data_IF_237084964193
#
_entry.id   IF_237084964193
#
_cell.length_a   1.000
_cell.length_b   1.000
_cell.length_c   1.000
_cell.angle_alpha   90.00
_cell.angle_beta   90.00
_cell.angle_gamma   90.00
#
_symmetry.space_group_name_H-M   'P 1'
#
loop_
_entity.id
_entity.type
_entity.pdbx_description
1 polymer ?
#
# COMPACT_ATOMS: atom_id res chain seq x y z
N UNK A 1 -5.62 -29.75 -14.60
CA UNK A 1 -6.87 -28.60 -13.74
C UNK A 1 -6.99 -27.61 -14.05
N UNK A 2 -7.79 -26.79 -14.14
CA UNK A 2 -8.57 -25.37 -14.22
C UNK A 2 -7.93 -24.35 -13.19
N UNK A 3 -7.03 -23.59 -13.50
CA UNK A 3 -7.38 -22.85 -12.13
C UNK A 3 -8.27 -21.63 -12.31
N UNK A 4 -9.51 -21.79 -11.40
CA UNK A 4 -10.74 -20.71 -11.54
C UNK A 4 -10.22 -19.47 -10.72
N UNK A 5 -10.40 -18.40 -11.23
CA UNK A 5 -9.21 -17.73 -10.68
C UNK A 5 -10.89 -16.43 -10.35
N UNK A 6 -11.43 -15.87 -9.77
CA UNK A 6 -12.34 -14.53 -9.11
C UNK A 6 -11.63 -13.46 -8.82
N UNK A 7 -11.53 -12.31 -10.08
CA UNK A 7 -11.08 -11.10 -9.57
C UNK A 7 -11.57 -10.19 -8.22
N UNK A 8 -13.07 -10.61 -8.48
CA UNK A 8 -14.04 -9.45 -7.63
C UNK A 8 -13.95 -10.17 -6.55
N UNK A 9 -13.77 -11.52 -5.83
CA UNK A 9 -13.39 -11.81 -4.79
C UNK A 9 -12.97 -11.30 -3.42
N UNK A 10 -11.61 -10.33 -4.01
CA UNK A 10 -11.18 -9.89 -2.77
C UNK A 10 -12.47 -8.26 -2.34
N UNK A 11 -13.06 -7.85 -3.01
CA UNK A 11 -14.47 -7.21 -2.89
C UNK A 11 -15.60 -7.47 -1.78
N UNK A 12 -15.72 -9.29 -1.99
CA UNK A 12 -16.44 -9.77 -1.03
C UNK A 12 -16.96 -10.12 0.25
N UNK A 13 -15.30 -10.87 0.36
CA UNK A 13 -14.69 -11.61 1.30
C UNK A 13 -13.64 -10.85 2.03
N UNK A 14 -13.17 -11.22 3.23
CA UNK A 14 -12.39 -11.03 4.35
C UNK A 14 -11.19 -11.96 3.55
N UNK A 15 -10.78 -12.05 2.11
CA UNK A 15 -9.57 -12.99 1.98
C UNK A 15 -7.82 -12.40 2.61
N UNK A 16 -7.24 -13.47 2.35
CA UNK A 16 -5.79 -13.68 2.80
C UNK A 16 -5.10 -12.90 1.61
N UNK A 17 -5.25 -11.43 2.12
CA UNK A 17 -5.01 -10.80 1.22
C UNK A 17 -3.69 -9.21 1.50
N UNK A 18 -3.60 -9.34 0.35
CA UNK A 18 -2.11 -7.87 0.11
C UNK A 18 -2.93 -6.54 -0.44
N UNK A 19 -2.78 -5.63 -0.07
CA UNK A 19 -3.56 -3.99 -0.02
C UNK A 19 -2.60 -2.97 -0.16
N UNK A 20 -2.27 -3.05 -1.52
CA UNK A 20 -1.11 -1.58 -1.89
C UNK A 20 -1.75 -0.57 -2.44
N UNK A 21 -0.93 0.80 -2.11
CA UNK A 21 -1.89 2.03 -2.45
C UNK A 21 -0.84 2.62 -3.04
N UNK A 22 -1.01 3.16 -4.31
CA UNK A 22 -0.15 3.73 -5.75
C UNK A 22 -0.30 5.09 -5.12
N UNK A 23 0.81 6.09 -5.43
CA UNK A 23 0.57 7.07 -5.58
C UNK A 23 0.12 7.74 -6.98
N UNK A 24 -1.07 7.16 -7.15
CA UNK A 24 -2.10 7.79 -8.43
C UNK A 24 -2.93 9.08 -8.05
N UNK A 25 -3.65 9.31 -9.15
CA UNK A 25 -3.97 10.49 -9.40
C UNK A 25 -5.27 10.22 -8.04
N UNK A 26 -6.01 11.58 -7.72
CA UNK A 26 -6.59 11.78 -6.35
C UNK A 26 -8.19 11.05 -6.82
N UNK A 27 -8.72 11.41 -8.38
CA UNK A 27 -9.96 11.35 -9.07
C UNK A 27 -10.41 9.87 -9.43
N UNK A 28 -8.94 9.44 -9.54
CA UNK A 28 -9.21 7.60 -9.41
C UNK A 28 -9.60 7.11 -7.82
N UNK A 29 -9.46 7.42 -7.17
CA UNK A 29 -10.18 6.60 -5.98
C UNK A 29 -11.57 6.51 -6.05
N UNK A 30 -12.22 5.10 -5.60
CA UNK A 30 -12.91 4.72 -5.18
C UNK A 30 -13.85 4.65 -4.06
N UNK A 31 -14.98 5.03 -3.21
CA UNK A 31 -15.34 4.75 -2.22
C UNK A 31 -15.26 3.10 -1.21
N UNK A 32 -14.94 2.24 -2.66
CA UNK A 32 -14.68 0.42 -2.29
C UNK A 32 -13.20 0.15 -1.79
N UNK A 33 -12.08 1.50 -1.82
CA UNK A 33 -10.78 1.69 -1.64
C UNK A 33 -10.46 1.04 -0.53
N UNK A 34 -11.47 1.75 0.62
CA UNK A 34 -11.40 1.79 1.55
C UNK A 34 -11.64 0.64 2.64
N UNK A 35 -12.50 0.07 1.82
CA UNK A 35 -13.14 -1.03 2.46
C UNK A 35 -12.08 -1.93 2.35
N UNK A 36 -11.29 -2.15 0.98
CA UNK A 36 -10.35 -3.16 0.47
C UNK A 36 -9.06 -2.75 1.34
N UNK A 37 -9.00 -1.69 1.78
CA UNK A 37 -7.63 -1.31 2.70
C UNK A 37 -8.03 -1.68 3.71
N UNK A 38 -9.03 -1.37 5.13
CA UNK A 38 -9.47 -1.78 5.98
C UNK A 38 -9.17 -3.27 5.83
N UNK A 39 -9.81 -4.25 5.24
CA UNK A 39 -10.34 -5.27 5.62
C UNK A 39 -9.06 -6.00 5.14
N UNK A 40 -7.68 -5.49 4.54
CA UNK A 40 -6.97 -6.81 4.21
C UNK A 40 -5.79 -6.78 5.42
N UNK A 41 -5.12 -8.12 5.08
CA UNK A 41 -4.88 -8.76 6.00
C UNK A 41 -2.92 -7.98 6.15
N UNK A 42 -2.70 -7.73 4.93
CA UNK A 42 -1.39 -6.67 4.21
C UNK A 42 -1.52 -5.48 4.01
N UNK A 43 -0.87 -4.56 4.46
CA UNK A 43 -1.02 -3.70 3.57
C UNK A 43 -0.16 -2.51 3.50
N UNK A 44 0.54 -2.10 2.18
CA UNK A 44 1.80 -1.25 1.51
C UNK A 44 1.24 -0.07 1.21
N UNK A 45 2.03 1.03 1.32
CA UNK A 45 2.24 2.28 0.15
C UNK A 45 2.97 2.48 -0.12
N UNK A 46 3.34 2.75 -1.89
CA UNK A 46 4.62 3.15 -2.42
C UNK A 46 4.79 4.50 -2.04
N UNK A 47 5.96 4.71 -1.16
CA UNK A 47 6.26 6.46 -1.48
C UNK A 47 5.21 7.31 -0.79
N UNK A 48 4.68 8.01 -2.50
CA UNK A 48 4.19 9.41 -2.07
C UNK A 48 2.69 8.75 -1.46
N UNK A 49 2.01 7.34 -1.90
CA UNK A 49 0.78 6.89 -1.70
C UNK A 49 0.76 7.15 0.07
N UNK A 50 1.62 7.23 0.93
CA UNK A 50 1.64 6.75 2.25
C UNK A 50 1.29 8.45 2.79
N UNK A 51 1.22 9.38 1.62
CA UNK A 51 0.59 10.68 1.97
C UNK A 51 -0.68 10.85 1.99
N UNK A 52 -1.46 9.82 1.00
CA UNK A 52 -2.85 9.81 0.74
C UNK A 52 -3.69 9.33 2.06
N UNK A 53 -2.45 7.68 2.12
CA UNK A 53 -3.28 7.23 3.30
C UNK A 53 -3.31 7.50 5.12
N UNK A 54 -2.23 7.81 5.13
CA UNK A 54 -2.02 8.84 6.61
C UNK A 54 -2.95 10.00 7.10
N UNK A 55 -3.28 9.22 8.59
CA UNK A 55 -4.31 10.69 8.93
C UNK A 55 -5.42 11.23 8.04
N UNK A 56 -5.84 10.79 7.13
CA UNK A 56 -6.89 11.07 5.96
C UNK A 56 -8.34 10.83 7.24
N UNK A 57 -9.39 11.54 6.24
CA UNK A 57 -10.20 11.09 6.86
C UNK A 57 -11.31 10.91 5.45
N UNK A 58 -12.02 9.49 5.77
CA UNK A 58 -12.11 9.27 7.14
C UNK A 58 -11.15 7.87 7.57
N UNK A 59 -10.77 7.64 8.83
CA UNK A 59 -9.50 7.04 9.04
C UNK A 59 -9.31 5.60 8.41
N UNK A 60 -8.52 5.47 7.65
CA UNK A 60 -7.27 4.30 6.38
C UNK A 60 -6.91 3.88 8.15
N UNK A 61 -6.45 2.65 8.28
CA UNK A 61 -5.78 1.39 8.94
C UNK A 61 -4.48 1.68 8.83
N UNK A 62 -3.26 2.22 9.42
CA UNK A 62 -1.72 2.32 9.17
C UNK A 62 -1.33 1.57 8.12
N UNK A 63 -0.66 1.73 7.26
CA UNK A 63 0.26 0.71 6.58
C UNK A 63 1.34 -0.16 7.38
N UNK A 64 1.28 -1.25 6.55
CA UNK A 64 2.21 -2.24 7.73
C UNK A 64 3.95 -1.78 6.92
N UNK A 65 3.84 -1.35 5.78
CA UNK A 65 4.84 -1.43 5.17
C UNK A 65 5.27 0.12 4.20
N UNK A 66 5.97 0.88 4.25
CA UNK A 66 6.47 1.61 3.07
C UNK A 66 7.04 1.19 2.15
N UNK A 67 7.66 1.57 0.69
CA UNK A 67 8.54 1.26 -0.08
C UNK A 67 8.25 2.18 -0.93
N UNK A 68 9.71 2.83 -1.42
CA UNK A 68 9.89 3.98 -2.49
C UNK A 68 11.44 4.04 -1.98
N UNK A 69 11.66 5.37 -2.99
CA UNK A 69 13.15 5.75 -2.83
C UNK A 69 12.99 7.21 -1.71
N UNK A 70 11.49 7.39 -1.16
CA UNK A 70 11.28 7.98 -0.12
C UNK A 70 11.51 9.64 -0.41
N UNK A 71 11.28 9.60 -1.64
CA UNK A 71 11.58 11.20 -2.51
C UNK A 71 9.87 11.84 -2.28
N UNK A 72 8.97 11.16 -2.00
CA UNK A 72 7.94 11.40 -2.69
C UNK A 72 6.88 11.51 -0.86
N UNK A 73 7.35 10.76 -0.21
CA UNK A 73 6.82 10.59 0.80
C UNK A 73 7.03 11.79 1.96
N UNK A 74 6.16 12.87 2.61
CA UNK A 74 6.67 14.20 3.51
C UNK A 74 7.03 13.05 4.90
N UNK A 75 7.70 14.49 4.84
CA UNK A 75 8.65 14.31 6.32
C UNK A 75 8.12 14.07 7.62
N UNK A 76 7.12 14.66 7.55
CA UNK A 76 6.06 14.95 8.61
C UNK A 76 5.40 13.27 9.15
N UNK A 77 4.73 13.30 7.91
CA UNK A 77 4.25 11.69 7.48
C UNK A 77 5.00 10.36 7.56
N UNK A 78 6.37 10.35 7.45
CA UNK A 78 7.20 9.67 7.61
C UNK A 78 7.43 9.52 8.89
N UNK A 79 7.82 10.88 9.92
CA UNK A 79 7.84 10.81 11.17
C UNK A 79 6.86 10.29 12.09
N UNK A 80 5.33 10.20 11.83
CA UNK A 80 4.67 9.52 12.27
C UNK A 80 4.33 8.53 12.17
N UNK A 81 5.08 7.68 11.02
CA UNK A 81 4.75 6.24 10.48
C UNK A 81 5.95 5.34 11.04
N UNK A 82 7.15 5.97 11.46
CA UNK A 82 7.93 5.24 12.22
C UNK A 82 8.28 4.51 13.15
N UNK A 83 6.85 4.34 14.23
CA UNK A 83 6.50 3.77 15.28
C UNK A 83 5.53 2.41 15.00
N UNK A 84 4.66 2.67 13.69
CA UNK A 84 3.18 2.17 13.03
C UNK A 84 3.41 1.17 12.25
N UNK A 85 5.03 1.48 11.76
CA UNK A 85 5.41 1.45 10.26
C UNK A 85 6.82 1.05 9.65
N UNK A 86 6.76 0.00 8.73
CA UNK A 86 8.02 -0.59 8.54
C UNK A 86 8.18 0.60 7.35
N UNK A 87 9.50 1.26 7.04
CA UNK A 87 9.81 2.10 6.23
C UNK A 87 10.94 1.45 5.17
N UNK A 88 10.79 0.91 4.14
CA UNK A 88 11.76 0.07 3.39
C UNK A 88 12.02 1.13 2.35
N UNK A 89 13.42 1.45 2.45
CA UNK A 89 14.52 2.51 1.49
C UNK A 89 14.78 1.58 0.40
N UNK A 90 14.31 2.35 -1.09
CA UNK A 90 14.77 1.33 -2.35
C UNK A 90 14.80 2.69 -3.53
N UNK A 91 16.44 2.63 -3.19
CA UNK A 91 16.61 3.98 -3.92
C UNK A 91 16.95 3.54 -5.19
N UNK A 92 16.42 2.54 -5.97
CA UNK A 92 16.82 2.17 -7.87
C UNK A 92 15.67 3.20 -8.61
N UNK A 93 16.38 3.93 -8.89
CA UNK A 93 15.96 5.17 -9.62
C UNK A 93 15.17 4.42 -11.50
N UNK A 94 15.91 3.48 -11.91
CA UNK A 94 15.39 2.55 -13.18
C UNK A 94 14.10 2.32 -12.90
N UNK A 95 13.10 1.87 -11.74
CA UNK A 95 12.49 1.82 -11.39
C UNK A 95 11.22 2.00 -10.72
N UNK A 96 9.92 2.24 -11.04
CA UNK A 96 8.68 1.87 -10.10
C UNK A 96 9.02 1.98 -8.99
N UNK A 97 8.28 2.23 -7.80
CA UNK A 97 7.86 1.70 -6.71
C UNK A 97 7.11 0.62 -6.72
N UNK A 98 6.25 0.49 -7.56
CA UNK A 98 5.50 -0.94 -7.75
C UNK A 98 6.54 -1.62 -8.27
N UNK A 99 7.56 -1.54 -9.06
CA UNK A 99 8.54 -2.60 -9.20
C UNK A 99 9.39 -3.11 -8.20
N UNK A 100 9.93 -1.78 -7.51
CA UNK A 100 10.29 -2.05 -6.30
C UNK A 100 9.52 -3.11 -5.30
N UNK A 101 8.65 -2.57 -5.32
CA UNK A 101 7.60 -3.70 -4.18
C UNK A 101 7.47 -5.03 -4.49
N UNK A 102 7.15 -5.36 -6.00
CA UNK A 102 7.40 -6.53 -6.38
C UNK A 102 8.27 -7.50 -6.56
N UNK A 103 9.86 -6.42 -6.02
CA UNK A 103 10.83 -7.59 -5.31
C UNK A 103 10.88 -7.26 -4.34
N UNK A 104 10.26 -7.39 -3.30
CA UNK A 104 10.63 -7.51 -1.75
C UNK A 104 10.20 -9.45 -2.11
N UNK A 105 11.53 -9.55 -0.93
CA UNK A 105 11.05 -11.13 -0.14
C UNK A 105 9.64 -11.45 -0.02
N UNK A 106 9.69 -13.15 0.02
CA UNK A 106 8.63 -13.50 0.49
C UNK A 106 7.99 -13.01 1.65
N UNK A 107 9.23 -12.76 2.80
CA UNK A 107 8.46 -12.58 3.69
C UNK A 107 7.88 -11.42 4.53
N UNK A 108 7.69 -10.70 2.95
CA UNK A 108 7.20 -9.16 3.53
C UNK A 108 5.60 -9.57 2.86
N UNK A 109 5.04 -11.19 2.73
CA UNK A 109 3.73 -10.80 2.36
C UNK A 109 2.74 -11.52 3.54
#
# INVERSE_FOLDING_TARGET
MVRKFSPLNCLLEAAKNACVWLNGAPEAERPVWSRLWNAAQKRYCTDGGANRVTGRKPELATPDVVIGDMDSIQPTIAERLKSRCLLVHAPDQDKTDLTKFCRLPEWFY
#
